data_IF_279838097169
#
_entry.id   IF_279838097169
#
_cell.length_a   1.000
_cell.length_b   1.000
_cell.length_c   1.000
_cell.angle_alpha   90.00
_cell.angle_beta   90.00
_cell.angle_gamma   90.00
#
_symmetry.space_group_name_H-M   'P 1'
#
loop_
_entity.id
_entity.type
_entity.pdbx_description
1 polymer ?
#
# COMPACT_ATOMS: atom_id res chain seq x y z
N UNK A 1 -43.95 -2.32 19.90
CA UNK A 1 -43.88 -3.44 18.89
C UNK A 1 -42.26 -3.44 18.51
N UNK A 2 -41.23 -4.14 18.88
CA UNK A 2 -40.13 -4.12 18.21
C UNK A 2 -39.49 -4.90 16.80
N UNK A 3 -38.98 -5.17 16.34
CA UNK A 3 -38.02 -5.86 15.27
C UNK A 3 -38.17 -5.15 14.27
N UNK A 4 -36.61 -4.74 13.74
CA UNK A 4 -35.55 -5.77 14.02
C UNK A 4 -34.16 -5.04 12.91
N UNK A 5 -33.42 -3.82 12.98
CA UNK A 5 -32.51 -3.87 11.99
C UNK A 5 -31.69 -4.92 12.02
N UNK A 6 -30.91 -5.88 11.46
CA UNK A 6 -30.20 -7.07 11.43
C UNK A 6 -29.33 -6.56 11.31
N UNK A 7 -28.58 -6.26 12.20
CA UNK A 7 -27.01 -5.85 12.40
C UNK A 7 -26.05 -7.23 12.11
N UNK A 8 -26.46 -7.73 11.01
CA UNK A 8 -25.36 -9.46 10.86
C UNK A 8 -25.51 -9.66 9.64
N UNK A 9 -24.72 -8.74 9.00
CA UNK A 9 -23.15 -9.49 7.65
C UNK A 9 -22.48 -9.29 7.67
N UNK A 10 -21.99 -8.67 8.46
CA UNK A 10 -19.89 -8.90 8.82
C UNK A 10 -19.62 -10.25 9.77
N UNK A 11 -19.73 -11.03 8.59
CA UNK A 11 -18.87 -12.70 8.95
C UNK A 11 -17.32 -12.03 8.85
N UNK A 12 -16.81 -11.81 9.56
CA UNK A 12 -15.10 -11.95 9.28
C UNK A 12 -14.01 -13.35 8.60
N UNK A 13 -14.42 -13.05 7.61
CA UNK A 13 -13.91 -13.75 6.90
C UNK A 13 -12.22 -13.41 6.59
N UNK A 14 -11.30 -14.23 7.51
CA UNK A 14 -10.19 -13.74 7.44
C UNK A 14 -9.68 -14.82 6.52
N UNK A 15 -9.07 -13.54 5.41
CA UNK A 15 -7.65 -14.61 4.76
C UNK A 15 -6.81 -13.61 4.39
N UNK A 16 -6.11 -12.78 5.83
CA UNK A 16 -4.95 -12.13 5.33
C UNK A 16 -4.18 -12.92 5.34
N UNK A 17 -3.64 -12.80 4.28
CA UNK A 17 -2.43 -13.59 3.90
C UNK A 17 -1.10 -13.02 4.55
N UNK A 18 -0.27 -13.18 5.63
CA UNK A 18 0.97 -12.86 6.27
C UNK A 18 2.20 -12.87 5.49
N UNK A 19 2.63 -12.40 4.53
CA UNK A 19 3.93 -12.60 3.92
C UNK A 19 5.29 -11.14 4.40
N UNK A 20 6.10 -11.54 5.56
CA UNK A 20 6.80 -11.12 6.01
C UNK A 20 8.03 -11.93 5.56
N UNK A 21 8.91 -12.24 4.32
CA UNK A 21 9.89 -12.63 4.13
C UNK A 21 11.02 -11.68 3.94
N UNK A 22 12.08 -11.18 4.58
CA UNK A 22 12.58 -9.92 4.88
C UNK A 22 13.88 -11.06 3.79
N UNK A 23 14.61 -10.61 2.70
CA UNK A 23 15.78 -11.06 1.76
C UNK A 23 16.78 -10.55 2.75
N UNK A 24 17.48 -11.46 3.47
CA UNK A 24 18.54 -10.77 3.95
C UNK A 24 19.80 -11.07 3.50
N UNK A 25 20.26 -9.73 2.49
CA UNK A 25 21.43 -9.44 2.49
C UNK A 25 21.73 -8.36 1.86
N UNK A 26 21.36 -7.18 2.94
CA UNK A 26 22.23 -6.32 2.48
C UNK A 26 22.45 -5.72 4.55
N UNK A 27 24.00 -5.48 4.62
CA UNK A 27 24.61 -5.24 5.62
C UNK A 27 24.61 -4.19 6.18
N UNK A 28 23.36 -3.85 6.95
CA UNK A 28 23.75 -2.55 7.92
C UNK A 28 22.79 -2.46 8.84
N UNK A 29 22.86 -2.19 10.21
CA UNK A 29 21.64 -3.05 10.99
C UNK A 29 20.78 -1.64 11.90
N UNK A 30 19.75 -2.01 11.94
CA UNK A 30 18.26 -1.81 12.43
C UNK A 30 17.74 -0.53 11.90
N UNK A 31 17.45 0.14 11.05
CA UNK A 31 16.40 0.95 10.19
C UNK A 31 15.17 0.44 9.09
N UNK A 32 15.71 -0.73 8.20
CA UNK A 32 15.08 -0.96 7.08
C UNK A 32 14.13 -2.18 6.85
N UNK A 33 13.85 -2.67 8.45
CA UNK A 33 12.58 -3.70 9.03
C UNK A 33 11.69 -3.75 9.36
N UNK A 34 11.35 -2.25 9.27
CA UNK A 34 9.65 -1.76 9.40
C UNK A 34 8.48 -1.60 8.63
N UNK A 35 9.17 -1.87 7.41
CA UNK A 35 8.41 -1.63 6.57
C UNK A 35 7.50 -2.67 6.23
N UNK A 36 6.26 -2.76 6.50
CA UNK A 36 5.19 -3.71 6.21
C UNK A 36 4.74 -3.60 5.02
N UNK A 37 4.26 -4.10 4.17
CA UNK A 37 3.93 -4.39 2.66
C UNK A 37 2.99 -5.54 2.89
N UNK A 38 1.76 -5.93 2.45
CA UNK A 38 0.43 -6.69 2.14
C UNK A 38 0.10 -7.06 0.83
N UNK A 39 -0.14 -7.76 0.38
CA UNK A 39 -1.09 -8.67 -0.43
C UNK A 39 -2.08 -8.74 0.43
N UNK A 40 -3.53 -8.04 -0.10
CA UNK A 40 -4.83 -8.34 0.82
C UNK A 40 -5.75 -8.84 -0.12
N UNK A 41 -6.66 -10.26 0.55
CA UNK A 41 -7.39 -10.21 -0.18
C UNK A 41 -9.19 -10.11 0.70
N UNK A 42 -9.85 -9.44 -0.01
CA UNK A 42 -11.42 -9.58 0.85
C UNK A 42 -12.50 -10.43 -0.21
N UNK A 43 -13.16 -11.45 1.22
CA UNK A 43 -14.47 -11.97 -0.10
C UNK A 43 -15.25 -11.58 0.70
N UNK A 44 -16.85 -11.22 -0.42
CA UNK A 44 -18.05 -11.32 0.43
C UNK A 44 -19.04 -11.94 -0.47
N UNK A 45 -19.55 -13.08 -0.48
CA UNK A 45 -20.18 -14.21 -0.84
C UNK A 45 -19.17 -14.68 -2.25
N UNK A 46 -19.56 -14.38 -3.70
CA UNK A 46 -19.09 -14.74 -4.62
C UNK A 46 -17.87 -13.88 -5.45
N UNK A 47 -17.71 -12.84 -4.42
CA UNK A 47 -16.99 -11.47 -4.93
C UNK A 47 -15.78 -11.37 -3.97
N UNK A 48 -14.57 -11.43 -4.96
CA UNK A 48 -13.47 -10.94 -4.18
C UNK A 48 -12.57 -10.23 -4.46
N UNK A 49 -11.92 -9.19 -3.76
CA UNK A 49 -11.13 -8.06 -4.15
C UNK A 49 -9.94 -8.35 -3.65
N UNK A 50 -8.35 -7.15 -4.50
CA UNK A 50 -6.99 -7.51 -4.14
C UNK A 50 -6.68 -6.62 -3.66
N UNK A 51 -6.05 -5.99 -3.05
CA UNK A 51 -5.19 -4.80 -2.66
C UNK A 51 -3.46 -5.25 -2.57
N UNK A 52 -3.02 -4.10 -2.94
CA UNK A 52 -1.90 -4.02 -2.21
C UNK A 52 -1.39 -2.50 -1.41
N UNK A 53 -0.92 -3.17 0.08
CA UNK A 53 -0.92 -2.28 1.15
C UNK A 53 0.48 -1.90 1.31
N UNK A 54 1.13 -0.94 1.06
CA UNK A 54 2.46 -0.16 1.06
C UNK A 54 3.35 -0.53 0.65
N UNK A 55 4.78 -0.14 -0.34
CA UNK A 55 5.73 -0.64 -0.99
C UNK A 55 7.17 -0.75 -1.11
N UNK A 56 7.23 -0.99 0.21
CA UNK A 56 8.61 -1.21 0.87
C UNK A 56 9.61 0.61 0.45
N UNK A 57 11.13 -0.04 1.43
CA UNK A 57 11.71 1.09 0.84
C UNK A 57 12.33 1.02 -0.31
N UNK A 58 12.63 -0.01 -1.10
CA UNK A 58 13.32 -0.16 -2.34
C UNK A 58 12.56 -0.68 -3.53
N UNK A 59 12.71 -0.38 -5.03
CA UNK A 59 12.51 -0.98 -6.19
C UNK A 59 12.98 -2.50 -6.09
N UNK A 60 14.18 -2.85 -5.82
CA UNK A 60 14.41 -4.14 -5.57
C UNK A 60 13.57 -5.05 -4.75
N UNK A 61 13.84 -4.38 -3.59
CA UNK A 61 12.94 -5.41 -2.61
C UNK A 61 11.18 -5.61 -2.72
N UNK A 62 10.49 -4.70 -3.71
CA UNK A 62 9.49 -4.54 -3.72
C UNK A 62 9.05 -5.49 -5.55
N UNK A 63 9.50 -5.37 -6.20
CA UNK A 63 9.67 -5.74 -7.45
C UNK A 63 10.26 -7.64 -7.34
N UNK A 64 11.13 -7.94 -6.67
CA UNK A 64 11.59 -9.17 -6.41
C UNK A 64 10.27 -10.07 -5.52
N UNK A 65 9.65 -9.43 -4.28
CA UNK A 65 8.65 -9.97 -3.91
C UNK A 65 7.52 -10.11 -4.92
N UNK A 66 7.19 -9.43 -5.28
CA UNK A 66 6.33 -9.12 -6.31
C UNK A 66 6.46 -10.78 -7.38
N UNK A 67 7.52 -10.76 -7.79
CA UNK A 67 7.88 -11.89 -8.74
C UNK A 67 8.12 -12.91 -7.39
N UNK A 68 8.45 -13.16 -6.92
CA UNK A 68 8.77 -14.82 -5.61
C UNK A 68 7.27 -15.13 -4.78
N UNK A 69 6.35 -14.48 -5.09
CA UNK A 69 5.54 -14.65 -4.86
C UNK A 69 4.17 -14.83 -5.51
N UNK A 70 4.35 -14.08 -6.84
CA UNK A 70 3.82 -14.43 -8.28
C UNK A 70 2.70 -13.56 -8.08
N UNK A 71 2.48 -12.57 -7.51
CA UNK A 71 1.14 -11.45 -7.45
C UNK A 71 0.81 -11.29 -8.84
N UNK A 72 -0.54 -11.53 -9.17
CA UNK A 72 -0.98 -10.60 -10.67
C UNK A 72 -1.69 -9.71 -10.24
N UNK A 73 -0.09 -8.53 -10.46
CA UNK A 73 -0.48 -7.04 -10.57
C UNK A 73 -2.09 -6.67 -11.20
N UNK A 74 -2.01 -8.02 -12.23
CA UNK A 74 -2.80 -6.82 -13.11
C UNK A 74 -4.45 -7.17 -12.41
N UNK A 75 -4.73 -7.95 -11.27
CA UNK A 75 -6.03 -8.79 -10.75
C UNK A 75 -6.20 -7.90 -9.52
N UNK A 76 -5.11 -6.71 -9.53
CA UNK A 76 -5.39 -5.82 -7.92
C UNK A 76 -6.38 -5.02 -8.57
N UNK A 77 -6.92 -4.62 -7.49
CA UNK A 77 -8.49 -3.77 -7.22
C UNK A 77 -7.79 -2.46 -7.14
N UNK A 78 -7.04 -2.33 -5.59
CA UNK A 78 -6.52 -1.24 -5.19
C UNK A 78 -5.05 -0.93 -5.15
N UNK A 79 -4.76 -0.04 -4.91
CA UNK A 79 -2.99 0.15 -3.93
C UNK A 79 -3.35 1.29 -2.75
N UNK A 80 -3.16 1.10 -2.12
CA UNK A 80 -3.13 1.59 -0.49
C UNK A 80 -1.83 1.91 -0.12
N UNK A 81 -1.37 2.88 -0.22
CA UNK A 81 -0.39 3.94 0.99
C UNK A 81 -0.42 4.28 1.99
N UNK A 82 -0.49 3.39 3.44
CA UNK A 82 -1.04 3.79 4.52
C UNK A 82 -0.47 5.21 5.53
N UNK A 83 0.93 5.52 4.74
CA UNK A 83 1.51 7.46 5.02
C UNK A 83 2.64 7.29 4.11
N UNK A 84 2.89 8.72 4.57
CA UNK A 84 4.57 9.03 3.71
C UNK A 84 5.29 9.22 4.13
N UNK A 85 6.01 7.48 5.23
CA UNK A 85 7.43 7.57 5.10
C UNK A 85 7.97 6.14 4.07
N UNK A 86 9.04 6.76 3.79
CA UNK A 86 9.68 6.54 2.22
C UNK A 86 9.83 4.87 2.44
N UNK A 87 9.96 4.18 3.65
CA UNK A 87 9.81 2.72 3.93
C UNK A 87 8.43 2.08 3.50
N UNK A 88 7.25 2.93 3.26
CA UNK A 88 6.28 2.28 2.97
C UNK A 88 5.87 2.90 1.24
N UNK A 89 6.59 3.91 0.49
CA UNK A 89 6.30 4.41 -0.90
C UNK A 89 7.77 4.28 -1.91
N UNK A 90 8.47 3.98 -1.16
CA UNK A 90 9.98 3.48 -1.77
C UNK A 90 9.83 2.92 -3.19
N UNK A 91 8.80 1.80 -3.09
CA UNK A 91 8.95 0.69 -4.04
C UNK A 91 7.94 1.62 -5.08
N UNK A 92 6.82 2.19 -4.72
CA UNK A 92 5.75 2.29 -5.65
C UNK A 92 5.66 2.82 -6.99
N UNK A 93 6.63 4.02 -7.32
CA UNK A 93 7.30 4.38 -8.62
C UNK A 93 7.92 3.25 -9.04
N UNK A 94 8.62 2.94 -9.18
CA UNK A 94 9.23 1.88 -9.98
C UNK A 94 8.35 0.36 -10.02
N UNK A 95 7.18 0.02 -9.20
CA UNK A 95 6.09 -0.70 -9.59
C UNK A 95 4.98 -0.55 -10.46
N UNK A 96 5.15 1.09 -10.72
CA UNK A 96 3.94 1.50 -11.87
C UNK A 96 4.69 1.80 -13.19
N UNK A 97 5.88 2.04 -13.05
CA UNK A 97 6.65 2.08 -14.13
C UNK A 97 6.56 0.44 -14.67
N UNK A 98 7.01 -0.23 -13.87
CA UNK A 98 7.14 -1.46 -13.96
C UNK A 98 5.58 -1.85 -15.13
N UNK A 99 4.78 -1.96 -14.03
CA UNK A 99 3.11 -2.89 -14.46
C UNK A 99 2.23 -1.61 -14.29
N UNK A 100 2.15 -0.59 -14.51
CA UNK A 100 1.04 0.47 -14.73
C UNK A 100 -0.01 -0.13 -15.82
N UNK A 101 0.75 -0.46 -16.77
CA UNK A 101 0.11 -0.47 -18.08
C UNK A 101 -1.02 -1.99 -18.07
N UNK A 102 -0.73 -3.70 -17.42
CA UNK A 102 -1.27 -3.94 -17.00
C UNK A 102 -2.75 -4.00 -15.81
N UNK A 103 -2.47 -2.99 -15.27
CA UNK A 103 -2.95 -2.74 -13.93
C UNK A 103 -4.29 -2.03 -14.77
N UNK A 104 -5.30 -2.34 -13.91
CA UNK A 104 -7.00 -1.77 -14.34
C UNK A 104 -7.09 0.02 -14.64
N UNK A 105 -6.94 0.37 -16.04
CA UNK A 105 -7.02 1.82 -15.91
C UNK A 105 -7.88 2.80 -15.18
N UNK A 106 -8.93 2.37 -14.29
CA UNK A 106 -9.39 2.62 -13.10
C UNK A 106 -9.02 2.72 -11.73
N UNK A 107 -7.50 2.23 -11.78
CA UNK A 107 -6.67 1.83 -10.47
C UNK A 107 -7.35 3.09 -9.58
N UNK A 108 -7.63 2.84 -8.08
CA UNK A 108 -7.28 3.85 -7.37
C UNK A 108 -6.41 3.43 -6.13
N UNK A 109 -6.00 4.64 -5.94
CA UNK A 109 -4.73 4.76 -4.89
C UNK A 109 -5.21 5.29 -3.62
N UNK A 110 -5.70 4.71 -2.79
CA UNK A 110 -6.00 5.18 -1.17
C UNK A 110 -5.06 5.36 -1.03
N UNK A 111 -4.78 6.86 -0.07
CA UNK A 111 -3.57 7.70 0.81
C UNK A 111 -4.44 7.75 2.07
N UNK A 112 -3.04 7.66 3.33
CA UNK A 112 -3.65 8.08 4.49
C UNK A 112 -3.75 9.26 4.72
N UNK A 113 -3.70 10.17 3.93
CA UNK A 113 -4.42 11.98 4.34
C UNK A 113 -3.01 12.76 3.37
N UNK A 114 -3.43 14.12 3.25
CA UNK A 114 -2.51 14.88 2.51
C UNK A 114 -1.40 15.10 2.78
N UNK A 115 -0.76 14.66 4.32
CA UNK A 115 0.33 14.38 4.67
C UNK A 115 1.06 13.55 4.00
N UNK A 116 0.49 12.13 3.51
CA UNK A 116 1.12 11.41 2.53
C UNK A 116 2.55 11.93 1.57
N UNK A 117 1.89 13.17 0.82
CA UNK A 117 2.90 14.00 0.32
C UNK A 117 3.79 14.60 1.01
N UNK A 118 3.87 15.08 2.19
CA UNK A 118 4.80 16.07 2.43
C UNK A 118 6.15 15.62 2.46
N UNK A 119 7.01 16.72 1.87
CA UNK A 119 8.57 15.84 1.84
C UNK A 119 9.21 16.12 3.61
N UNK A 120 10.01 14.73 3.44
CA UNK A 120 10.37 14.67 5.22
C UNK A 120 11.70 14.33 5.24
N UNK A 121 12.21 14.86 6.70
CA UNK A 121 13.35 14.78 6.94
C UNK A 121 13.84 13.97 8.41
N UNK A 122 14.99 13.16 8.12
CA UNK A 122 15.51 13.15 9.41
C UNK A 122 16.31 13.69 10.40
N UNK A 123 16.49 14.33 11.47
CA UNK A 123 16.92 15.37 12.09
C UNK A 123 18.07 14.52 12.79
N UNK A 124 19.61 14.94 12.38
CA UNK A 124 20.68 14.29 13.36
C UNK A 124 20.92 14.82 14.86
N UNK A 125 21.86 14.41 15.73
CA UNK A 125 21.62 15.07 17.26
C UNK A 125 22.91 16.13 16.73
N UNK A 126 23.56 16.53 15.47
CA UNK A 126 24.47 17.36 15.64
C UNK A 126 23.42 18.79 15.08
N UNK A 127 22.11 18.52 14.64
CA UNK A 127 21.47 19.42 13.94
C UNK A 127 21.24 19.71 11.99
N UNK A 128 21.52 18.81 11.65
CA UNK A 128 22.10 18.49 10.11
C UNK A 128 20.40 17.71 9.94
N UNK A 129 19.87 18.03 9.02
CA UNK A 129 18.73 17.35 8.43
C UNK A 129 18.75 16.35 7.23
N UNK A 130 18.50 15.10 7.00
CA UNK A 130 18.79 14.55 5.75
C UNK A 130 17.35 14.29 4.73
N UNK A 131 17.31 14.12 3.39
CA UNK A 131 15.91 13.76 3.49
C UNK A 131 15.73 12.63 3.28
N UNK A 132 14.21 12.10 3.57
CA UNK A 132 13.84 10.80 4.18
C UNK A 132 12.44 11.02 3.15
N UNK A 133 12.82 11.94 1.24
CA UNK A 133 12.12 11.84 0.19
C UNK A 133 10.65 12.40 0.78
N UNK A 134 9.95 12.06 -0.85
CA UNK A 134 8.80 12.50 -1.22
C UNK A 134 8.17 11.76 -2.03
N UNK A 135 6.55 11.07 -2.68
CA UNK A 135 6.24 10.92 -3.38
C UNK A 135 5.57 12.05 -4.39
N UNK A 136 5.73 12.06 -5.24
CA UNK A 136 4.44 13.20 -6.24
C UNK A 136 3.45 12.85 -6.72
N UNK A 137 2.54 13.77 -6.65
CA UNK A 137 1.13 13.55 -6.95
C UNK A 137 1.28 13.39 -8.68
N UNK A 138 2.15 14.03 -9.12
CA UNK A 138 1.69 14.58 -10.71
C UNK A 138 2.90 13.63 -11.38
N UNK A 139 3.45 12.36 -10.93
CA UNK A 139 3.92 11.37 -11.62
C UNK A 139 3.12 10.96 -12.63
N UNK A 140 3.27 10.73 -13.94
CA UNK A 140 2.42 10.52 -15.09
C UNK A 140 2.01 8.65 -14.85
N UNK A 141 3.09 7.77 -13.95
CA UNK A 141 2.94 6.53 -13.55
C UNK A 141 1.55 6.46 -12.98
N UNK A 142 1.09 7.69 -11.83
CA UNK A 142 0.06 7.64 -10.67
C UNK A 142 -1.07 7.18 -11.13
N UNK A 143 -1.64 6.74 -10.52
CA UNK A 143 -3.21 6.33 -10.70
C UNK A 143 -4.01 7.92 -10.81
N UNK A 144 -4.52 7.43 -12.13
CA UNK A 144 -5.70 9.26 -12.17
C UNK A 144 -6.72 9.58 -10.92
N UNK A 145 -7.18 8.17 -10.27
CA UNK A 145 -7.68 8.29 -8.98
C UNK A 145 -7.07 7.81 -7.73
N UNK A 146 -6.72 9.42 -6.91
CA UNK A 146 -6.45 9.29 -5.62
C UNK A 146 -7.37 9.63 -4.46
N UNK A 147 -7.53 8.25 -3.48
CA UNK A 147 -8.47 8.80 -2.54
C UNK A 147 -8.19 9.35 -1.04
N UNK A 148 -8.34 10.38 -0.52
CA UNK A 148 -7.84 10.48 0.56
C UNK A 148 -8.49 9.76 1.68
N UNK A 149 -7.72 9.10 2.49
CA UNK A 149 -8.65 8.35 4.07
C UNK A 149 -7.93 8.96 5.30
N UNK A 150 -8.92 9.48 5.90
CA UNK A 150 -8.45 9.83 6.69
C UNK A 150 -8.79 9.12 8.07
N UNK A 151 -8.29 9.12 9.63
CA UNK A 151 -8.31 8.33 10.75
C UNK A 151 -9.96 7.76 10.44
N UNK A 152 -10.49 7.17 10.23
CA UNK A 152 -12.19 6.67 10.41
C UNK A 152 -12.91 6.56 9.13
N UNK A 153 -12.20 6.85 8.15
CA UNK A 153 -12.75 6.72 6.98
C UNK A 153 -12.71 5.32 6.51
N UNK A 154 -14.34 4.97 6.39
CA UNK A 154 -14.38 2.89 6.08
C UNK A 154 -14.11 3.50 4.50
N UNK A 155 -13.46 2.74 3.83
CA UNK A 155 -13.42 2.05 2.73
C UNK A 155 -14.47 0.90 2.21
N UNK A 156 -15.43 1.21 1.83
CA UNK A 156 -16.56 0.49 0.83
C UNK A 156 -16.12 0.38 -0.70
N UNK A 157 -15.77 -1.01 -0.46
CA UNK A 157 -15.59 -1.64 -2.02
C UNK A 157 -16.79 -2.10 -2.30
N UNK A 158 -17.64 -1.48 -3.52
CA UNK A 158 -18.75 -1.67 -3.88
C UNK A 158 -19.71 -0.61 -4.79
N UNK A 159 -20.19 -0.77 -5.69
CA UNK A 159 -21.04 -1.09 -6.81
C UNK A 159 -20.80 -2.36 -7.83
#
# INVERSE_FOLDING_TARGET
MDSGFSSNAWTRSKAMSWWSRTSANDSSPERLDRARRYHLESKRGDETRSFLLDFGPTAQSELANLDLFKIDTAAVDALIMSHGHFDHFGGLMPLLERDRGKMHRDLPLYVGGEDTFCYRWFERPNGDRNSAGVVSRSDDAMPGKLILSYTGTRFVFGA
#
